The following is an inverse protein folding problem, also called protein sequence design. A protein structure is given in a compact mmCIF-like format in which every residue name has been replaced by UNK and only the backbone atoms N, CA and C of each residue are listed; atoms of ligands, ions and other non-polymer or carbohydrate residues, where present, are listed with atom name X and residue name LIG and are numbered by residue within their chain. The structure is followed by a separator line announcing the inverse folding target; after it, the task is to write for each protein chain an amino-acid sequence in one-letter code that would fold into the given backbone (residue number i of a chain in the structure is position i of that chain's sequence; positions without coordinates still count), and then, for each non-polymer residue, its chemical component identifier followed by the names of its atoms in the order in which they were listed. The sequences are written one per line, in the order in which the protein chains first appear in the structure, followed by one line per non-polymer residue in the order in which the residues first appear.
data_IF_256579207707
#
_entry.id   IF_256579207707
#
_cell.length_a   1.000
_cell.length_b   1.000
_cell.length_c   1.000
_cell.angle_alpha   90.00
_cell.angle_beta   90.00
_cell.angle_gamma   90.00
#
_symmetry.space_group_name_H-M   'P 1'
#
loop_
_entity.id
_entity.type
_entity.pdbx_description
1 polymer ?
#
# COMPACT_ATOMS: atom_id res chain seq x y z
N UNK A 1 -19.36 -19.04 -11.24
CA UNK A 1 -18.05 -18.26 -11.07
C UNK A 1 -18.63 -16.90 -11.12
N UNK A 2 -18.23 -16.24 -10.16
CA UNK A 2 -18.36 -14.75 -9.64
C UNK A 2 -17.42 -14.07 -11.47
N UNK A 3 -18.06 -13.56 -11.73
CA UNK A 3 -17.88 -12.45 -12.79
C UNK A 3 -16.87 -11.67 -12.49
N UNK A 4 -15.90 -11.14 -13.71
CA UNK A 4 -14.74 -11.08 -12.99
C UNK A 4 -15.04 -9.28 -13.11
N UNK A 5 -16.19 -8.86 -13.84
CA UNK A 5 -16.04 -7.83 -13.01
C UNK A 5 -16.35 -7.04 -11.99
N UNK A 6 -17.18 -8.36 -10.97
CA UNK A 6 -17.41 -8.00 -9.73
C UNK A 6 -16.34 -8.04 -8.77
N UNK A 7 -15.29 -9.06 -9.42
CA UNK A 7 -13.98 -8.75 -8.58
C UNK A 7 -13.04 -7.40 -8.74
N UNK A 8 -13.24 -6.81 -9.83
CA UNK A 8 -12.61 -5.97 -10.18
C UNK A 8 -13.53 -4.61 -9.57
N UNK A 9 -14.86 -4.21 -9.72
CA UNK A 9 -15.51 -3.54 -8.92
C UNK A 9 -15.51 -3.74 -7.62
N UNK A 10 -15.42 -4.51 -6.75
CA UNK A 10 -14.82 -5.06 -5.59
C UNK A 10 -13.28 -4.31 -4.92
N UNK A 11 -12.76 -4.56 -5.82
CA UNK A 11 -11.50 -3.83 -6.00
C UNK A 11 -11.18 -2.62 -5.82
N UNK A 12 -11.52 -1.85 -6.66
CA UNK A 12 -11.56 -0.50 -6.91
C UNK A 12 -12.22 -0.49 -5.70
N UNK A 13 -13.40 -0.43 -5.23
CA UNK A 13 -14.08 -0.02 -3.91
C UNK A 13 -13.02 0.02 -2.58
N UNK A 14 -12.65 -1.61 -2.83
CA UNK A 14 -11.30 -1.00 -1.49
C UNK A 14 -10.50 -0.20 -1.20
N UNK A 15 -9.70 -0.29 -2.64
CA UNK A 15 -8.94 0.75 -3.27
C UNK A 15 -9.64 2.15 -2.78
N UNK A 16 -10.54 2.60 -3.06
CA UNK A 16 -11.44 3.79 -2.72
C UNK A 16 -11.39 4.23 -1.67
N UNK A 17 -11.53 3.31 -0.41
CA UNK A 17 -11.70 3.08 1.21
C UNK A 17 -9.98 2.87 1.12
N UNK A 18 -8.94 2.56 0.90
CA UNK A 18 -7.81 2.45 1.44
C UNK A 18 -7.42 3.98 1.32
N UNK A 19 -7.59 5.10 -0.39
CA UNK A 19 -6.89 5.78 -0.74
C UNK A 19 -7.90 7.00 0.68
N UNK A 20 -9.05 6.76 0.84
CA UNK A 20 -9.90 7.63 1.93
C UNK A 20 -9.44 7.88 3.29
N UNK A 21 -9.28 6.54 3.85
CA UNK A 21 -8.07 6.27 5.04
C UNK A 21 -6.70 7.16 4.85
N UNK A 22 -6.12 6.61 3.93
CA UNK A 22 -4.52 7.09 3.77
C UNK A 22 -4.51 8.73 3.65
N UNK A 23 -5.64 9.75 2.97
CA UNK A 23 -5.48 10.61 2.67
C UNK A 23 -5.98 11.84 3.71
N UNK A 24 -7.15 11.07 4.66
CA UNK A 24 -7.35 11.33 5.70
C UNK A 24 -6.52 11.45 7.33
N UNK A 25 -5.84 9.75 7.41
CA UNK A 25 -4.91 9.76 8.26
C UNK A 25 -3.88 10.98 8.00
N UNK A 26 -3.45 11.01 6.66
CA UNK A 26 -2.37 11.84 6.72
C UNK A 26 -2.66 13.40 6.80
N UNK A 27 -3.96 14.02 6.33
CA UNK A 27 -4.41 15.28 6.82
C UNK A 27 -4.24 15.48 8.02
N UNK A 28 -4.29 14.71 8.92
CA UNK A 28 -4.26 15.14 10.36
C UNK A 28 -2.87 15.11 10.81
N UNK A 29 -2.36 14.56 10.05
CA UNK A 29 -0.58 14.36 10.64
C UNK A 29 0.14 15.60 9.75
N UNK A 30 0.05 15.88 9.09
CA UNK A 30 0.49 17.22 8.54
C UNK A 30 0.99 18.38 9.27
N UNK A 31 0.47 19.02 9.84
CA UNK A 31 0.65 19.49 11.12
C UNK A 31 1.77 19.15 12.04
N UNK A 32 1.70 18.16 12.37
CA UNK A 32 2.81 17.89 13.31
C UNK A 32 3.53 17.06 12.65
N UNK A 33 3.75 16.61 11.83
CA UNK A 33 5.36 16.04 10.67
C UNK A 33 5.82 16.83 9.80
N UNK A 34 4.93 18.10 8.92
CA UNK A 34 5.26 18.66 7.80
C UNK A 34 5.20 19.68 7.91
N UNK A 35 4.16 20.33 9.02
CA UNK A 35 4.29 22.26 8.97
C UNK A 35 5.00 22.48 9.34
N UNK A 36 5.37 23.97 8.65
CA UNK A 36 6.21 24.90 9.64
C UNK A 36 7.40 24.72 10.84
N UNK A 37 6.22 24.14 12.01
CA UNK A 37 6.97 23.82 12.92
C UNK A 37 6.89 22.36 13.01
N UNK A 38 6.88 21.49 12.16
CA UNK A 38 6.75 19.98 12.32
C UNK A 38 7.89 18.90 12.90
N UNK A 39 8.36 18.16 13.12
CA UNK A 39 8.74 17.26 12.96
C UNK A 39 10.31 17.41 11.73
N UNK A 40 9.44 17.10 10.76
CA UNK A 40 10.55 17.29 9.40
C UNK A 40 9.70 18.16 8.28
N UNK A 41 9.85 19.38 8.22
CA UNK A 41 9.07 20.13 7.69
C UNK A 41 9.24 20.26 6.34
N UNK A 42 8.19 20.09 5.41
CA UNK A 42 8.60 19.93 3.86
C UNK A 42 8.85 20.79 3.26
N UNK A 43 8.68 22.16 3.33
CA UNK A 43 9.73 23.39 3.05
C UNK A 43 11.47 22.98 2.76
N UNK A 44 11.92 22.66 3.58
CA UNK A 44 13.22 21.88 3.27
C UNK A 44 13.49 20.94 2.06
N UNK A 45 12.78 20.21 1.55
CA UNK A 45 12.82 19.52 0.40
C UNK A 45 12.32 19.68 -0.49
N UNK A 46 11.32 21.05 -0.42
CA UNK A 46 11.00 21.89 -1.91
C UNK A 46 12.33 23.47 -1.71
N UNK A 47 12.46 23.36 -3.00
CA UNK A 47 13.41 24.41 -2.89
C UNK A 47 12.65 26.02 -3.63
N UNK A 48 12.75 27.00 -2.91
CA UNK A 48 12.29 27.49 -2.53
C UNK A 48 11.78 28.57 -4.20
N UNK A 49 12.03 27.60 -5.06
CA UNK A 49 11.66 28.78 -6.15
C UNK A 49 10.62 28.09 -6.99
N UNK A 50 10.07 27.40 -7.05
CA UNK A 50 9.01 26.64 -7.41
C UNK A 50 8.99 26.03 -8.56
N UNK A 51 8.10 25.75 -9.40
CA UNK A 51 8.37 25.03 -10.72
C UNK A 51 8.37 25.83 -11.80
N UNK A 52 8.88 26.99 -12.41
CA UNK A 52 9.13 27.56 -13.45
C UNK A 52 8.14 27.37 -14.80
N UNK A 53 8.96 26.52 -15.16
CA UNK A 53 8.70 25.45 -16.38
C UNK A 53 7.95 24.06 -16.35
N UNK A 54 7.18 23.63 -17.51
CA UNK A 54 6.50 22.53 -17.56
C UNK A 54 7.91 21.30 -17.19
N UNK A 55 8.86 21.44 -17.99
CA UNK A 55 10.12 21.21 -17.93
C UNK A 55 10.87 20.79 -16.64
N UNK A 56 10.46 21.90 -15.87
CA UNK A 56 10.90 21.63 -14.27
C UNK A 56 10.25 20.56 -13.60
N UNK A 57 9.01 20.68 -13.82
CA UNK A 57 8.20 19.28 -13.27
C UNK A 57 8.57 18.14 -13.46
N UNK A 58 8.82 17.99 -14.86
CA UNK A 58 8.95 16.29 -15.38
C UNK A 58 10.65 16.30 -14.87
N UNK A 59 11.49 17.18 -14.88
CA UNK A 59 12.87 16.50 -14.75
C UNK A 59 13.24 16.32 -13.55
N UNK A 60 12.89 17.15 -12.71
CA UNK A 60 12.48 17.56 -11.54
C UNK A 60 12.19 16.14 -10.47
N UNK A 61 11.88 16.26 -9.16
CA UNK A 61 10.68 15.29 -8.54
C UNK A 61 9.09 15.79 -9.06
N UNK A 62 8.79 15.01 -9.25
CA UNK A 62 7.19 14.81 -10.11
C UNK A 62 6.58 15.45 -8.89
N UNK A 63 5.87 16.38 -8.54
CA UNK A 63 4.83 16.99 -7.38
C UNK A 63 4.16 18.04 -7.48
N UNK A 64 2.95 17.55 -7.18
CA UNK A 64 1.71 18.78 -7.62
C UNK A 64 1.53 20.13 -6.76
N UNK A 65 2.38 20.13 -5.77
CA UNK A 65 3.56 20.85 -4.68
C UNK A 65 3.86 21.84 -5.50
N UNK A 66 4.90 22.19 -6.17
CA UNK A 66 5.80 22.76 -6.89
C UNK A 66 5.06 24.03 -7.82
N UNK A 67 3.54 23.35 -7.73
CA UNK A 67 2.49 24.38 -8.59
C UNK A 67 1.57 25.50 -7.40
N UNK A 68 1.76 24.63 -5.87
CA UNK A 68 1.10 25.54 -4.78
C UNK A 68 1.83 27.08 -4.76
N UNK A 69 2.96 27.22 -4.53
CA UNK A 69 3.65 28.74 -4.60
C UNK A 69 3.00 29.75 -5.83
N UNK A 70 2.63 28.95 -7.16
CA UNK A 70 1.65 30.09 -7.93
C UNK A 70 0.43 30.73 -7.40
N UNK A 71 0.18 29.78 -7.10
CA UNK A 71 -1.65 29.91 -6.06
C UNK A 71 -1.33 31.05 -4.72
N UNK A 72 -0.26 31.50 -4.46
CA UNK A 72 -0.15 32.10 -3.20
C UNK A 72 0.01 30.98 -2.01
N UNK A 73 -0.11 29.67 -2.34
CA UNK A 73 -0.28 28.72 -1.25
C UNK A 73 1.26 28.08 -0.63
N UNK A 74 1.12 28.48 0.87
CA UNK A 74 2.32 27.99 1.42
C UNK A 74 2.40 26.15 1.44
N UNK A 75 3.76 25.68 1.28
CA UNK A 75 3.83 23.97 1.48
C UNK A 75 2.69 23.09 2.39
N UNK A 76 2.76 23.44 3.50
CA UNK A 76 1.85 22.73 4.61
C UNK A 76 0.18 23.23 3.98
N UNK A 77 -0.36 24.37 3.81
CA UNK A 77 -1.65 24.63 3.11
C UNK A 77 -2.00 23.45 1.48
N UNK A 78 -0.80 24.04 0.78
CA UNK A 78 -0.65 22.77 -0.56
C UNK A 78 -1.09 21.46 -0.25
N UNK A 79 -0.09 20.92 1.18
CA UNK A 79 -0.56 19.29 1.16
C UNK A 79 -1.36 19.27 1.86
N UNK A 80 -2.20 20.16 2.57
CA UNK A 80 -3.66 19.92 3.17
C UNK A 80 -4.51 20.02 2.10
N UNK A 81 -4.59 20.60 0.86
CA UNK A 81 -5.34 20.77 0.12
C UNK A 81 -5.30 19.70 -0.99
N UNK A 82 -4.40 19.07 -0.98
CA UNK A 82 -3.87 17.75 -1.98
C UNK A 82 -4.91 16.50 -1.07
N UNK A 83 -4.29 16.56 0.40
CA UNK A 83 -5.27 15.69 0.92
C UNK A 83 -6.85 15.97 0.90
N UNK A 84 -7.35 17.00 0.75
CA UNK A 84 -8.74 17.08 1.35
C UNK A 84 -9.64 17.05 -0.30
N UNK A 85 -8.61 17.02 -1.16
CA UNK A 85 -9.38 16.81 -2.71
C UNK A 85 -8.97 15.17 -2.99
N UNK A 86 -7.89 14.70 -2.09
CA UNK A 86 -8.06 12.95 -2.54
C UNK A 86 -8.87 12.37 -1.67
N UNK A 87 -9.60 12.87 -0.83
CA UNK A 87 -10.13 12.61 0.28
C UNK A 87 -11.76 13.21 -0.28
N UNK A 88 -12.03 13.90 -0.71
CA UNK A 88 -13.41 14.12 -1.98
C UNK A 88 -13.47 13.47 -3.08
N UNK A 89 -12.19 13.22 -3.75
CA UNK A 89 -12.65 11.99 -4.99
C UNK A 89 -12.66 10.78 -4.40
N UNK A 90 -12.09 10.17 -3.15
CA UNK A 90 -12.23 9.00 -2.84
C UNK A 90 -13.60 8.56 -2.11
N UNK A 91 -14.36 9.44 -1.49
CA UNK A 91 -15.04 9.53 -0.98
C UNK A 91 -16.37 9.58 -2.43
N UNK A 92 -16.31 10.33 -3.34
CA UNK A 92 -17.39 9.88 -4.45
C UNK A 92 -17.08 8.61 -4.91
N UNK A 93 -15.63 8.03 -5.18
CA UNK A 93 -15.57 6.69 -5.88
C UNK A 93 -16.10 5.73 -4.33
N UNK A 94 -16.25 6.03 -3.43
CA UNK A 94 -16.93 4.75 -2.59
C UNK A 94 -18.09 4.79 -2.71
N UNK A 95 -18.94 6.34 -2.79
CA UNK A 95 -20.26 6.67 -2.44
C UNK A 95 -20.64 6.22 -4.10
N UNK A 96 -20.16 6.91 -5.38
CA UNK A 96 -20.53 6.24 -6.92
C UNK A 96 -20.09 5.67 -7.67
N UNK A 97 -20.76 4.28 -8.03
CA UNK A 97 -20.13 3.08 -9.02
C UNK A 97 -19.32 3.92 -10.10
N UNK A 98 -19.91 5.01 -10.38
CA UNK A 98 -19.69 5.69 -11.71
C UNK A 98 -18.38 6.29 -11.67
N UNK A 99 -18.32 7.03 -10.52
CA UNK A 99 -16.64 7.63 -10.28
C UNK A 99 -15.53 7.01 -10.20
N UNK A 100 -16.01 5.88 -10.31
CA UNK A 100 -14.70 4.58 -9.77
C UNK A 100 -13.98 3.96 -11.60
N UNK A 101 -13.60 5.28 -12.17
CA UNK A 101 -13.09 5.62 -13.79
C UNK A 101 -11.61 5.57 -13.84
N UNK A 102 -10.99 5.52 -14.79
CA UNK A 102 -9.84 5.54 -14.78
C UNK A 102 -9.05 7.29 -14.38
N UNK A 103 -9.66 8.15 -15.05
CA UNK A 103 -9.04 9.28 -14.60
C UNK A 103 -9.63 9.27 -12.48
N UNK A 104 -10.18 9.32 -12.10
CA UNK A 104 -10.33 9.44 -10.88
C UNK A 104 -9.70 8.00 -9.92
N UNK A 105 -8.81 7.38 -10.57
CA UNK A 105 -7.73 6.61 -9.90
C UNK A 105 -6.37 7.33 -10.28
N UNK A 106 -6.63 7.56 -11.24
CA UNK A 106 -5.18 8.54 -11.99
C UNK A 106 -5.02 9.41 -11.18
N UNK A 107 -5.80 10.48 -10.59
CA UNK A 107 -6.05 11.81 -9.73
C UNK A 107 -5.74 11.44 -8.74
N UNK A 108 -6.14 10.67 -8.22
CA UNK A 108 -6.15 9.56 -6.80
C UNK A 108 -4.15 9.77 -6.47
N UNK A 109 -3.94 8.60 -7.52
CA UNK A 109 -2.38 8.04 -7.64
C UNK A 109 -1.81 9.13 -7.29
N UNK A 110 -1.65 10.59 -8.68
CA UNK A 110 -1.26 11.92 -8.76
C UNK A 110 -0.83 12.65 -7.38
N UNK A 111 -2.18 12.49 -6.20
CA UNK A 111 -2.25 13.26 -5.47
C UNK A 111 -1.56 12.50 -4.76
N UNK A 112 -1.17 11.12 -4.40
CA UNK A 112 -0.59 10.37 -3.37
C UNK A 112 0.67 10.44 -3.75
N UNK A 113 1.19 10.43 -4.81
CA UNK A 113 2.42 10.52 -5.42
C UNK A 113 3.21 11.75 -5.14
N UNK A 114 2.26 12.34 -5.51
CA UNK A 114 2.64 14.12 -5.00
C UNK A 114 3.34 14.12 -3.59
N UNK A 115 2.44 14.05 -2.39
CA UNK A 115 2.56 14.01 -1.06
C UNK A 115 3.87 12.74 -0.28
N UNK A 116 3.55 11.80 -1.15
CA UNK A 116 4.95 10.61 -1.02
C UNK A 116 6.45 11.50 -1.54
N UNK A 117 6.59 11.94 -2.42
CA UNK A 117 7.65 12.55 -2.98
C UNK A 117 8.43 13.67 -1.83
N UNK A 118 7.28 14.27 -0.87
CA UNK A 118 7.43 15.58 0.06
C UNK A 118 7.91 14.86 0.70
N UNK A 119 7.36 13.61 2.07
CA UNK A 119 7.00 13.39 2.53
C UNK A 119 8.42 12.59 3.48
N UNK A 120 8.98 12.59 2.93
CA UNK A 120 9.94 11.91 3.94
C UNK A 120 10.35 10.65 4.19
N UNK A 121 11.13 10.35 5.04
CA UNK A 121 11.21 9.43 6.27
C UNK A 121 9.65 8.79 6.95
N UNK A 122 8.56 9.38 6.76
CA UNK A 122 7.90 9.35 7.76
C UNK A 122 6.66 8.59 6.04
N UNK A 123 6.66 8.97 5.02
CA UNK A 123 6.12 8.66 3.62
C UNK A 123 6.98 7.46 3.04
N UNK A 124 8.20 6.72 3.51
CA UNK A 124 8.70 6.08 3.00
C UNK A 124 8.50 4.34 3.37
N UNK A 125 7.76 4.22 4.16
CA UNK A 125 7.52 3.14 4.24
C UNK A 125 6.80 1.84 3.19
N UNK A 126 7.43 0.72 3.08
CA UNK A 126 6.97 -0.63 2.27
C UNK A 126 5.36 0.17 2.21
N UNK A 127 4.40 0.11 3.18
CA UNK A 127 3.11 0.41 2.47
C UNK A 127 2.86 1.41 1.53
N UNK A 128 3.28 2.34 1.62
CA UNK A 128 2.89 3.95 0.85
C UNK A 128 3.63 2.95 -0.31
N UNK A 129 4.34 2.83 -0.46
CA UNK A 129 5.28 2.09 -2.10
C UNK A 129 4.28 1.33 -2.53
N UNK A 130 3.67 -0.03 -1.84
CA UNK A 130 2.66 -1.09 -2.13
C UNK A 130 1.66 -0.14 -2.66
N UNK A 131 1.23 1.27 -1.66
CA UNK A 131 -0.51 1.64 -2.38
C UNK A 131 -0.29 2.52 -3.31
N UNK A 132 1.19 2.63 -4.10
CA UNK A 132 1.56 3.32 -5.25
C UNK A 132 1.68 2.73 -6.20
N UNK A 133 1.99 1.34 -5.90
CA UNK A 133 1.79 0.04 -6.86
C UNK A 133 0.79 -0.32 -7.30
N UNK A 134 -0.48 -0.68 -6.20
CA UNK A 134 -1.45 -0.87 -6.26
C UNK A 134 -2.32 0.06 -6.92
N UNK A 135 -2.32 1.13 -6.64
CA UNK A 135 -2.73 2.42 -7.01
C UNK A 135 -2.77 2.83 -8.87
N UNK A 136 -1.21 2.45 -9.09
CA UNK A 136 -0.79 2.60 -10.26
C UNK A 136 -1.78 1.25 -11.19
N UNK A 137 -1.68 0.13 -10.44
CA UNK A 137 -2.59 -0.84 -11.06
C UNK A 137 -3.78 -0.82 -11.62
N UNK A 138 -4.80 -0.07 -10.39
CA UNK A 138 -6.25 0.40 -10.31
C UNK A 138 -6.14 1.11 -11.48
N UNK A 139 -5.64 1.99 -11.70
CA UNK A 139 -6.17 3.07 -13.29
C UNK A 139 -5.75 1.85 -14.05
N UNK A 140 -4.78 0.85 -14.68
CA UNK A 140 -5.64 -0.07 -15.33
C UNK A 140 -6.68 -0.89 -15.62
N UNK A 141 -6.80 -1.28 -14.51
CA UNK A 141 -8.34 -1.80 -13.59
C UNK A 141 -9.29 -0.82 -14.20
N UNK A 142 -9.28 0.16 -14.13
CA UNK A 142 -10.56 1.02 -13.66
C UNK A 142 -11.00 0.83 -15.31
N UNK A 143 -12.48 1.34 -15.33
CA UNK A 143 -13.13 1.31 -17.22
C UNK A 143 -12.48 3.00 -17.10
N UNK A 144 -12.05 2.85 -18.59
CA UNK A 144 -11.98 4.02 -19.12
C UNK A 144 -13.01 4.83 -19.76
N UNK A 145 -14.18 4.45 -19.31
CA UNK A 145 -15.73 5.03 -20.15
C UNK A 145 -16.06 6.15 -18.99
N UNK A 146 -15.93 7.12 -19.28
CA UNK A 146 -16.46 7.94 -18.34
C UNK A 146 -17.86 8.41 -18.63
N UNK A 147 -18.46 6.90 -18.27
CA UNK A 147 -20.29 6.59 -18.60
C UNK A 147 -20.56 8.07 -17.52
N UNK A 148 -21.04 9.23 -17.73
CA UNK A 148 -21.62 10.04 -17.37
C UNK A 148 -23.36 9.74 -18.23
N UNK A 149 -22.97 9.29 -18.69
CA UNK A 149 -24.32 8.81 -19.55
C UNK A 149 -24.71 7.70 -20.43
N UNK A 150 -25.07 6.34 -19.41
CA UNK A 150 -25.42 5.10 -20.67
C UNK A 150 -24.39 4.07 -20.43
N UNK A 151 -25.51 2.72 -20.93
CA UNK A 151 -25.09 1.13 -20.38
C UNK A 151 -23.95 1.09 -20.33
N UNK A 152 -23.44 0.56 -19.66
CA UNK A 152 -22.46 -0.63 -19.51
C UNK A 152 -22.04 -1.45 -20.57
N UNK A 153 -21.55 -1.61 -21.61
CA UNK A 153 -21.23 -2.93 -22.47
C UNK A 153 -20.48 -3.39 -21.83
N UNK A 154 -21.07 -4.56 -20.73
CA UNK A 154 -20.02 -5.41 -19.94
C UNK A 154 -19.70 -7.03 -21.35
N UNK A 155 -18.38 -6.00 -22.10
CA UNK A 155 -17.86 -7.38 -23.10
C UNK A 155 -16.76 -7.25 -21.96
N UNK A 156 -16.47 -8.51 -21.30
CA UNK A 156 -15.77 -8.53 -21.12
C UNK A 156 -13.96 -8.15 -21.79
N UNK A 157 -13.73 -6.75 -21.11
CA UNK A 157 -12.20 -6.61 -22.21
C UNK A 157 -10.73 -7.73 -22.16
N UNK A 158 -10.82 -8.08 -23.46
CA UNK A 158 -9.24 -8.94 -23.29
C UNK A 158 -8.43 -8.86 -22.92
N UNK A 159 -8.17 -7.07 -22.02
CA UNK A 159 -7.70 -6.70 -20.92
C UNK A 159 -7.33 -7.43 -19.53
N UNK A 160 -8.56 -7.99 -19.33
CA UNK A 160 -8.62 -8.51 -17.78
C UNK A 160 -7.89 -9.61 -17.17
N UNK A 161 -7.38 -10.61 -18.26
CA UNK A 161 -6.52 -11.35 -18.22
C UNK A 161 -5.34 -11.34 -17.56
N UNK A 162 -4.39 -10.16 -18.48
CA UNK A 162 -3.29 -9.26 -17.92
C UNK A 162 -3.28 -8.48 -16.85
N UNK A 163 -4.61 -7.98 -16.50
CA UNK A 163 -4.90 -7.33 -15.32
C UNK A 163 -4.88 -8.21 -14.88
N UNK A 164 -5.62 -9.06 -14.11
CA UNK A 164 -6.00 -9.84 -13.17
C UNK A 164 -4.76 -10.74 -12.75
N UNK A 165 -3.73 -11.16 -13.82
CA UNK A 165 -2.15 -11.59 -13.61
C UNK A 165 -1.35 -10.66 -12.53
N UNK A 166 -1.37 -9.15 -13.26
CA UNK A 166 -0.52 -8.23 -12.75
C UNK A 166 -0.95 -8.21 -11.10
N UNK A 167 -1.69 -8.41 -10.86
CA UNK A 167 -2.44 -8.31 -9.12
C UNK A 167 -1.82 -9.71 -8.20
N UNK A 168 -1.84 -10.67 -9.21
CA UNK A 168 -1.53 -11.91 -8.42
C UNK A 168 0.11 -11.57 -8.79
N UNK A 169 0.73 -11.26 -9.50
CA UNK A 169 1.87 -10.70 -9.58
C UNK A 169 1.99 -10.20 -8.53
N UNK A 170 1.54 -8.90 -8.10
CA UNK A 170 2.05 -7.90 -6.91
C UNK A 170 1.80 -8.77 -5.50
N UNK A 171 0.74 -9.61 -5.26
CA UNK A 171 0.63 -9.89 -4.62
C UNK A 171 1.60 -11.23 -3.96
N UNK A 172 2.13 -12.10 -5.16
CA UNK A 172 3.01 -13.02 -5.11
C UNK A 172 4.65 -11.87 -5.08
N UNK A 173 5.00 -10.89 -5.23
CA UNK A 173 6.07 -10.23 -4.65
C UNK A 173 6.48 -9.92 -3.86
N UNK A 174 5.30 -9.40 -3.04
CA UNK A 174 4.63 -8.79 -1.79
C UNK A 174 5.49 -9.88 -0.96
N UNK A 175 3.98 -11.45 -1.27
CA UNK A 175 4.47 -11.94 0.04
C UNK A 175 5.84 -12.99 -0.22
N UNK A 176 6.44 -13.17 -1.10
CA UNK A 176 7.85 -13.79 -1.44
C UNK A 176 9.11 -12.89 -1.24
N UNK A 177 8.91 -11.02 -1.81
CA UNK A 177 9.85 -10.38 -0.88
C UNK A 177 9.77 -10.60 1.01
N UNK A 178 9.05 -10.57 1.38
CA UNK A 178 8.73 -10.59 2.70
C UNK A 178 9.53 -11.74 3.20
N UNK A 179 9.02 -13.04 2.66
CA UNK A 179 9.75 -14.31 2.96
C UNK A 179 11.37 -14.21 2.70
N UNK A 180 11.81 -13.66 1.93
CA UNK A 180 13.32 -13.58 1.24
C UNK A 180 14.19 -12.64 2.10
N UNK A 181 13.63 -11.78 2.03
CA UNK A 181 14.24 -10.63 2.86
C UNK A 181 14.69 -10.83 4.58
N UNK A 182 13.77 -11.98 4.91
CA UNK A 182 14.19 -12.80 6.39
C UNK A 182 15.51 -13.45 6.32
N UNK A 183 15.88 -14.14 5.25
CA UNK A 183 16.63 -14.95 4.41
C UNK A 183 17.48 -14.14 4.89
N UNK A 184 18.00 -13.16 3.98
CA UNK A 184 18.90 -12.06 3.14
C UNK A 184 19.42 -11.32 4.31
N UNK A 185 18.37 -11.01 5.76
CA UNK A 185 19.03 -9.99 6.72
C UNK A 185 20.06 -10.81 7.16
N UNK A 186 20.59 -11.92 7.17
CA UNK A 186 21.42 -12.35 7.81
C UNK A 186 20.99 -12.73 9.41
N UNK A 187 20.43 -12.36 9.94
CA UNK A 187 19.59 -11.72 11.25
C UNK A 187 19.81 -13.79 12.34
N UNK A 188 20.87 -13.69 13.15
CA UNK A 188 20.63 -15.13 13.99
C UNK A 188 19.67 -15.11 14.39
N UNK A 189 18.36 -14.59 14.90
CA UNK A 189 17.07 -14.53 15.68
C UNK A 189 15.78 -15.42 14.06
N UNK A 190 16.09 -14.83 13.09
CA UNK A 190 15.27 -15.17 11.54
C UNK A 190 16.40 -17.10 11.50
N UNK A 191 17.62 -16.66 11.02
CA UNK A 191 18.43 -18.37 10.94
C UNK A 191 17.91 -19.48 12.12
N UNK A 192 17.68 -18.79 13.13
CA UNK A 192 18.07 -19.67 14.79
C UNK A 192 16.59 -20.28 15.14
N UNK A 193 15.45 -19.76 14.14
CA UNK A 193 14.31 -20.40 13.89
C UNK A 193 13.21 -19.60 15.54
N UNK A 194 14.19 -18.66 16.27
CA UNK A 194 13.63 -17.85 17.59
C UNK A 194 12.89 -16.35 17.38
N UNK A 195 12.76 -15.79 16.26
CA UNK A 195 12.37 -14.81 15.57
C UNK A 195 10.83 -14.25 15.91
N UNK A 196 9.84 -15.54 15.94
CA UNK A 196 8.73 -15.49 16.96
C UNK A 196 8.67 -14.84 18.61
N UNK A 197 9.08 -15.34 18.95
CA UNK A 197 9.59 -15.04 20.32
C UNK A 197 9.78 -13.87 20.60
N UNK A 198 10.71 -13.29 20.05
CA UNK A 198 10.86 -11.71 19.66
C UNK A 198 9.69 -10.91 19.64
N UNK A 199 9.63 -11.52 18.39
CA UNK A 199 8.08 -10.67 17.57
C UNK A 199 7.52 -10.26 18.63
N UNK A 200 6.32 -11.46 19.38
CA UNK A 200 5.21 -10.87 19.86
C UNK A 200 5.57 -9.74 20.51
N UNK A 201 6.46 -9.57 21.47
CA UNK A 201 6.64 -8.14 22.27
C UNK A 201 7.34 -7.25 21.78
N UNK A 202 7.79 -7.39 20.65
CA UNK A 202 8.05 -6.04 19.76
C UNK A 202 7.23 -5.31 18.47
N UNK A 203 6.38 -6.14 18.70
CA UNK A 203 4.97 -5.65 18.18
C UNK A 203 4.66 -3.93 18.15
N UNK A 204 4.91 -3.35 17.25
CA UNK A 204 4.50 -1.90 17.20
C UNK A 204 3.22 -1.81 17.42
N UNK A 205 2.23 -2.27 16.93
CA UNK A 205 0.85 -2.72 17.22
C UNK A 205 0.52 -4.13 17.95
N UNK A 206 0.66 -4.28 19.42
CA UNK A 206 0.26 -5.33 19.90
C UNK A 206 -0.79 -5.70 20.15
N UNK A 207 -1.21 -6.80 19.54
CA UNK A 207 -2.52 -7.21 19.93
C UNK A 207 -2.78 -8.13 21.44
N UNK A 208 -4.09 -8.22 21.89
CA UNK A 208 -4.22 -8.51 22.89
C UNK A 208 -3.53 -10.69 22.86
N UNK A 209 -3.99 -10.32 22.25
CA UNK A 209 -3.68 -12.06 21.56
C UNK A 209 -2.12 -12.54 21.70
N UNK A 210 -1.09 -11.18 21.14
CA UNK A 210 -0.05 -11.65 21.46
C UNK A 210 0.65 -11.66 22.41
N UNK A 211 0.14 -11.25 23.50
CA UNK A 211 0.91 -11.79 24.97
C UNK A 211 0.14 -13.22 25.03
N UNK A 212 -0.87 -13.62 24.65
CA UNK A 212 -1.07 -15.19 24.87
C UNK A 212 0.06 -16.00 23.47
N UNK A 213 0.17 -15.47 22.70
CA UNK A 213 0.89 -15.68 21.91
C UNK A 213 2.69 -16.19 22.16
N UNK A 214 3.50 -14.85 22.84
CA UNK A 214 4.23 -14.95 23.53
C UNK A 214 4.43 -16.18 24.60
N UNK A 215 3.41 -16.53 25.49
CA UNK A 215 3.63 -17.72 26.56
C UNK A 215 3.69 -19.07 25.97
N UNK A 216 3.56 -18.96 25.07
CA UNK A 216 3.56 -20.49 24.28
C UNK A 216 5.15 -21.36 23.89
N UNK A 217 4.97 -22.62 24.19
CA UNK A 217 6.35 -23.15 24.32
C UNK A 217 7.03 -22.55 22.91
N UNK A 218 8.92 -22.46 23.81
CA UNK A 218 9.13 -22.51 22.70
C UNK A 218 9.66 -23.29 21.11
N UNK A 219 9.17 -24.49 21.45
CA UNK A 219 9.32 -25.45 20.33
C UNK A 219 7.97 -25.27 19.55
N UNK A 220 6.87 -24.39 19.74
CA UNK A 220 5.57 -24.23 19.38
C UNK A 220 6.15 -22.67 18.64
N UNK A 221 6.77 -21.78 18.99
CA UNK A 221 7.00 -20.82 18.43
C UNK A 221 7.98 -21.12 17.12
N UNK A 222 9.02 -22.28 17.35
CA UNK A 222 10.18 -22.53 16.38
C UNK A 222 9.18 -22.99 15.05
N UNK A 223 8.40 -23.96 15.44
CA UNK A 223 7.61 -24.79 14.11
C UNK A 223 6.89 -23.12 13.52
N UNK A 224 6.14 -22.59 14.10
CA UNK A 224 5.72 -20.92 13.65
C UNK A 224 6.69 -20.04 12.78
N UNK A 225 7.97 -19.90 13.55
CA UNK A 225 8.68 -19.28 12.35
C UNK A 225 9.05 -20.20 11.06
N UNK A 226 8.93 -21.83 10.99
CA UNK A 226 9.18 -22.52 9.87
C UNK A 226 7.67 -22.14 9.23
N UNK A 227 6.61 -22.01 9.85
CA UNK A 227 5.39 -22.02 9.32
C UNK A 227 5.44 -21.03 8.55
N UNK A 228 5.76 -19.62 9.11
CA UNK A 228 6.07 -18.31 7.98
C UNK A 228 6.89 -18.11 6.80
N UNK A 229 7.83 -19.36 7.11
CA UNK A 229 8.64 -19.46 5.90
C UNK A 229 7.79 -20.18 4.67
N UNK A 230 7.27 -21.05 5.32
CA UNK A 230 6.07 -21.88 3.99
C UNK A 230 5.23 -20.98 3.73
N UNK A 231 4.58 -20.17 4.43
CA UNK A 231 3.54 -19.53 3.75
C UNK A 231 3.95 -18.20 2.85
N UNK A 232 5.54 -17.65 3.33
CA UNK A 232 5.96 -16.53 2.75
C UNK A 232 6.50 -17.08 1.36
N UNK A 233 7.31 -18.28 1.46
CA UNK A 233 7.71 -18.29 0.06
C UNK A 233 7.27 -19.80 -0.37
N UNK A 234 7.08 -20.86 0.44
CA UNK A 234 6.36 -21.82 -0.79
C UNK A 234 5.05 -21.54 -0.79
N UNK A 235 4.09 -21.27 -0.48
CA UNK A 235 2.36 -20.58 -0.87
C UNK A 235 2.60 -20.01 -2.11
N UNK A 236 2.74 -19.04 -1.92
CA UNK A 236 2.92 -17.97 -3.13
C UNK A 236 2.94 -18.15 -4.56
N UNK A 237 3.63 -19.23 -4.93
CA UNK A 237 4.13 -20.06 -6.21
C UNK A 237 2.26 -20.70 -6.37
N UNK A 238 1.55 -21.28 -5.52
CA UNK A 238 0.31 -21.71 -5.71
C UNK A 238 -0.77 -20.68 -6.31
N UNK A 239 -0.31 -19.40 -6.24
CA UNK A 239 -1.58 -18.21 -6.96
C UNK A 239 -1.24 -18.38 -8.45
N UNK A 240 0.19 -19.34 -8.66
CA UNK A 240 -0.32 -19.46 -10.66
C UNK A 240 -0.19 -20.42 -10.64
N UNK A 241 -1.48 -21.65 -9.67
CA UNK A 241 -1.84 -23.13 -10.38
C UNK A 241 -2.61 -22.37 -10.78
N UNK A 242 -3.08 -23.42 -12.14
CA UNK A 242 -4.50 -23.33 -12.88
C UNK A 242 -5.41 -24.15 -12.17
N UNK A 243 -5.60 -24.96 -10.99
CA UNK A 243 -5.99 -25.77 -9.75
C UNK A 243 -6.86 -24.92 -9.59
N UNK A 244 -7.76 -24.36 -9.24
CA UNK A 244 -8.79 -23.45 -8.55
C UNK A 244 -8.52 -24.15 -6.86
N UNK A 245 -8.55 -25.13 -6.44
CA UNK A 245 -8.04 -25.36 -4.84
C UNK A 245 -7.05 -24.63 -4.59
N UNK A 246 -5.71 -25.06 -5.48
CA UNK A 246 -4.51 -24.72 -4.59
C UNK A 246 -4.72 -23.24 -4.35
N UNK A 247 -5.30 -22.46 -5.29
CA UNK A 247 -5.21 -21.28 -4.84
C UNK A 247 -6.19 -21.10 -3.84
N UNK A 248 -7.11 -21.57 -3.77
CA UNK A 248 -8.62 -21.21 -2.60
C UNK A 248 -7.21 -21.57 -1.34
N UNK A 249 -6.34 -22.61 -1.09
CA UNK A 249 -5.87 -23.39 -0.12
C UNK A 249 -4.66 -21.66 0.29
N UNK A 250 -3.98 -21.12 -0.89
CA UNK A 250 -3.06 -20.31 -0.91
C UNK A 250 -3.66 -18.99 -0.42
N UNK A 251 -4.47 -18.21 -0.52
CA UNK A 251 -5.72 -17.77 -0.04
C UNK A 251 -5.81 -17.85 1.75
N UNK A 252 -6.31 -18.96 2.06
CA UNK A 252 -6.37 -19.24 3.29
C UNK A 252 -5.55 -19.15 4.58
N UNK A 253 -4.27 -20.02 3.70
CA UNK A 253 -2.76 -20.29 4.28
C UNK A 253 -2.45 -18.48 4.70
N UNK A 254 -2.62 -17.60 3.94
CA UNK A 254 -2.66 -16.26 4.11
C UNK A 254 -3.46 -15.50 5.14
N UNK A 255 -4.63 -15.30 5.05
CA UNK A 255 -5.59 -15.16 5.62
C UNK A 255 -5.28 -15.56 7.45
N UNK A 256 -5.05 -16.95 7.32
CA UNK A 256 -4.40 -17.40 8.59
C UNK A 256 -3.01 -16.98 9.31
N UNK A 257 -1.91 -16.63 8.11
CA UNK A 257 -0.80 -15.41 8.30
C UNK A 257 -0.86 -14.34 9.28
N UNK A 258 -2.42 -13.97 9.06
CA UNK A 258 -2.67 -12.26 9.24
C UNK A 258 -2.52 -12.24 10.57
N UNK A 259 -3.43 -13.64 11.75
CA UNK A 259 -3.86 -13.02 13.34
C UNK A 259 -1.89 -13.40 13.70
N UNK A 260 -1.34 -14.44 13.23
CA UNK A 260 -0.18 -15.31 13.87
C UNK A 260 0.95 -13.64 13.87
N UNK A 261 0.87 -12.90 12.66
CA UNK A 261 1.92 -11.98 12.02
C UNK A 261 1.42 -10.65 11.67
N UNK A 262 0.99 -10.42 12.12
CA UNK A 262 0.22 -8.66 12.23
C UNK A 262 2.01 -7.89 12.50
N UNK A 263 2.83 -7.41 10.81
CA UNK A 263 3.45 -6.18 11.25
C UNK A 263 5.24 -7.14 11.34
N UNK A 264 5.65 -8.06 10.76
CA UNK A 264 7.01 -8.29 10.87
C UNK A 264 7.55 -7.72 9.98
N UNK A 265 7.75 -6.82 9.21
CA UNK A 265 8.71 -5.82 7.72
C UNK A 265 9.29 -5.23 8.90
N UNK A 266 9.10 -4.27 9.56
CA UNK A 266 10.04 -3.21 10.40
C UNK A 266 10.07 -3.53 11.66
N UNK A 267 11.63 -3.87 12.15
CA UNK A 267 12.10 -3.58 12.89
C UNK A 267 13.00 -4.76 13.84
N UNK A 268 14.07 -5.41 12.51
CA UNK A 268 15.13 -5.79 13.46
C UNK A 268 16.38 -5.39 12.95
N UNK A 269 16.71 -4.24 12.20
CA UNK A 269 17.67 -3.37 11.94
C UNK A 269 18.64 -2.78 13.12
N UNK A 270 18.30 -2.27 14.26
CA UNK A 270 17.92 -1.47 14.68
C UNK A 270 18.76 -2.12 16.66
N UNK A 271 18.72 -3.66 16.68
CA UNK A 271 19.08 -3.80 18.13
C UNK A 271 20.09 -4.83 17.65
N UNK A 272 21.44 -4.97 16.97
CA UNK A 272 22.51 -5.54 17.01
C UNK A 272 23.27 -4.74 17.01
N UNK A 273 23.85 -4.07 17.60
CA UNK A 273 25.32 -2.75 18.12
C UNK A 273 25.72 -3.14 19.72
#
# INVERSE_FOLDING_TARGET
MASVNKTKDCFLWFMSLIYMFAFSSLYIQIPGLYGDNGLLPAKLVMDSEGASSWQDLVEGQPTLLKLMPRLGLDTQRGMDLLCLAGMVIAFFCVVSRTARDFVSFTLLWMLYLSLYQVGQTFLWFQWDILLLETGFLAIIIAPFNLQILGKRRSLGNPHDGVTMWLLRWLLFRLMFASGVVKLTSECPTWWGLTALAVHFESQCIPTPAAWYWHQLPEWFLRLGVVGTYVIEIAVPFLFFSPLRSLRILAFWAQDVRLPLIRFALTDVKSRVK
#
